data_IF_894346966149
#
_entry.id   IF_894346966149
#
_cell.length_a   1.000
_cell.length_b   1.000
_cell.length_c   1.000
_cell.angle_alpha   90.00
_cell.angle_beta   90.00
_cell.angle_gamma   90.00
#
_symmetry.space_group_name_H-M   'P 1'
#
loop_
_entity.id
_entity.type
_entity.pdbx_description
1 polymer ?
#
# COMPACT_ATOMS: atom_id res chain seq x y z
N UNK A 1 -0.81 -8.07 0.73
CA UNK A 1 0.27 -8.99 1.08
C UNK A 1 0.60 -10.45 -0.48
N UNK A 2 1.29 -9.83 -0.63
CA UNK A 2 1.81 -11.01 -2.27
C UNK A 2 2.13 -12.13 -1.90
N UNK A 3 1.79 -13.07 -2.57
CA UNK A 3 2.00 -15.00 -3.06
C UNK A 3 2.85 -14.83 -3.80
N UNK A 4 4.42 -15.23 -3.51
CA UNK A 4 5.30 -15.64 -4.31
C UNK A 4 5.19 -17.83 -4.08
N UNK A 5 5.79 -17.97 -5.13
CA UNK A 5 6.00 -19.28 -5.00
C UNK A 5 6.61 -19.77 -3.67
N UNK A 6 7.12 -19.41 -2.96
CA UNK A 6 7.68 -19.60 -1.45
C UNK A 6 6.86 -19.42 -0.88
N UNK A 7 5.61 -18.12 -0.84
CA UNK A 7 4.54 -17.93 0.50
C UNK A 7 4.14 -16.66 0.68
N UNK A 8 3.24 -15.83 1.65
CA UNK A 8 3.22 -14.69 1.41
C UNK A 8 4.54 -13.90 2.43
N UNK A 9 4.70 -13.17 1.40
CA UNK A 9 5.35 -11.69 1.61
C UNK A 9 4.73 -10.75 2.40
N UNK A 10 5.40 -9.75 3.33
CA UNK A 10 4.75 -9.20 4.26
C UNK A 10 5.65 -7.72 4.10
N UNK A 11 5.50 -6.52 3.39
CA UNK A 11 6.41 -5.57 3.19
C UNK A 11 6.25 -4.64 4.17
N UNK A 12 7.15 -4.49 4.92
CA UNK A 12 7.14 -3.16 6.25
C UNK A 12 7.82 -1.63 5.39
N UNK A 13 7.59 -0.77 5.43
CA UNK A 13 8.34 0.60 5.55
C UNK A 13 8.30 1.15 7.36
N UNK A 14 9.87 1.41 7.43
CA UNK A 14 9.87 2.23 8.46
C UNK A 14 11.10 2.76 8.42
N UNK A 15 11.44 3.79 9.69
CA UNK A 15 12.58 4.42 9.47
C UNK A 15 13.78 4.03 10.10
N UNK A 16 13.74 2.47 11.39
CA UNK A 16 14.90 1.89 11.54
C UNK A 16 14.61 0.20 11.12
N UNK A 17 15.88 -0.30 11.37
CA UNK A 17 15.19 -1.63 10.44
C UNK A 17 14.28 -2.18 12.08
N UNK A 18 13.19 -3.13 11.63
CA UNK A 18 12.01 -3.43 12.27
C UNK A 18 12.41 -4.76 13.02
N UNK A 19 12.26 -4.90 14.34
CA UNK A 19 12.60 -5.93 14.80
C UNK A 19 10.91 -7.10 14.62
N UNK A 20 11.15 -8.22 14.09
CA UNK A 20 10.34 -9.07 13.78
C UNK A 20 10.02 -10.28 14.86
N UNK A 21 10.89 -10.45 15.70
CA UNK A 21 11.05 -11.28 16.53
C UNK A 21 10.31 -11.90 17.00
N UNK A 22 8.89 -10.62 17.82
CA UNK A 22 7.29 -10.98 18.03
C UNK A 22 6.79 -11.93 16.69
N UNK A 23 6.49 -11.04 15.43
CA UNK A 23 5.93 -11.82 14.66
C UNK A 23 6.58 -13.46 14.03
N UNK A 24 7.89 -13.38 14.26
CA UNK A 24 8.52 -14.48 14.10
C UNK A 24 7.70 -15.86 14.79
N UNK A 25 8.02 -15.36 16.39
CA UNK A 25 7.65 -16.05 17.11
C UNK A 25 5.97 -16.47 17.33
N UNK A 26 5.03 -15.16 17.00
CA UNK A 26 3.53 -15.72 16.93
C UNK A 26 3.21 -16.46 15.69
N UNK A 27 3.66 -15.88 14.57
CA UNK A 27 3.15 -16.80 12.77
C UNK A 27 4.07 -17.55 12.35
N UNK A 28 5.43 -17.34 12.78
CA UNK A 28 5.78 -18.29 12.08
C UNK A 28 7.22 -19.21 12.57
N UNK A 29 7.22 -20.17 11.75
CA UNK A 29 8.81 -21.11 12.58
C UNK A 29 9.69 -20.69 10.90
N UNK A 30 10.87 -20.45 11.34
CA UNK A 30 11.92 -20.48 10.42
C UNK A 30 12.29 -21.88 9.72
N UNK A 31 11.91 -21.67 8.38
CA UNK A 31 11.82 -23.44 7.82
C UNK A 31 13.34 -23.27 7.93
N UNK A 32 14.29 -24.54 8.32
CA UNK A 32 15.38 -24.86 8.55
C UNK A 32 16.27 -24.36 7.71
N UNK A 33 15.81 -24.32 6.41
CA UNK A 33 16.08 -24.44 4.93
C UNK A 33 16.74 -22.69 4.79
N UNK A 34 16.31 -21.72 5.58
CA UNK A 34 16.45 -20.22 5.36
C UNK A 34 16.38 -19.55 6.88
N UNK A 35 18.52 -19.18 6.66
CA UNK A 35 18.98 -18.69 6.88
C UNK A 35 18.51 -16.70 7.17
N UNK A 36 17.53 -16.54 6.84
CA UNK A 36 17.13 -15.26 6.71
C UNK A 36 15.69 -15.05 6.40
N UNK A 37 15.21 -15.05 7.33
CA UNK A 37 13.19 -14.33 7.51
C UNK A 37 13.08 -12.80 7.40
N UNK A 38 13.94 -11.93 7.73
CA UNK A 38 13.68 -10.53 7.21
C UNK A 38 14.61 -10.17 6.40
N UNK A 39 14.63 -9.45 5.44
CA UNK A 39 15.52 -9.09 4.42
C UNK A 39 15.31 -7.21 4.61
N UNK A 40 16.30 -6.46 4.60
CA UNK A 40 16.05 -5.35 4.73
C UNK A 40 16.90 -4.58 3.79
N UNK A 41 16.61 -3.61 2.99
CA UNK A 41 16.92 -2.88 1.82
C UNK A 41 16.94 -1.50 2.63
N UNK A 42 17.68 -0.67 2.44
CA UNK A 42 17.46 1.25 2.31
C UNK A 42 17.62 1.52 1.36
N UNK A 43 16.37 2.30 1.24
CA UNK A 43 15.67 2.98 0.42
C UNK A 43 16.29 4.41 0.16
N UNK A 44 17.15 4.70 1.48
CA UNK A 44 17.68 6.32 0.47
C UNK A 44 17.98 6.64 -0.91
N UNK A 45 18.76 5.94 -1.49
CA UNK A 45 19.44 5.71 -2.68
C UNK A 45 18.33 5.98 -3.59
N UNK A 46 17.35 5.24 -3.36
CA UNK A 46 15.86 5.22 -4.21
C UNK A 46 15.51 6.52 -4.43
N UNK A 47 14.91 6.90 -2.82
CA UNK A 47 14.30 7.84 -2.76
C UNK A 47 15.11 9.35 -3.27
N UNK A 48 15.99 9.71 -3.25
CA UNK A 48 17.29 10.37 -3.72
C UNK A 48 17.16 10.29 -5.36
N UNK A 49 16.93 9.03 -6.01
CA UNK A 49 17.53 8.99 -7.45
C UNK A 49 16.18 8.95 -8.16
N UNK A 50 14.28 9.62 -7.65
CA UNK A 50 13.60 10.36 -7.63
C UNK A 50 13.61 11.41 -8.75
N UNK A 51 13.11 10.99 -10.25
CA UNK A 51 12.76 12.53 -11.01
C UNK A 51 11.41 12.95 -11.20
N UNK A 52 11.43 13.93 -11.38
CA UNK A 52 10.52 14.27 -12.42
C UNK A 52 10.07 13.49 -14.04
N UNK A 53 9.31 13.28 -14.16
CA UNK A 53 9.07 12.56 -15.23
C UNK A 53 9.42 11.05 -15.53
N UNK A 54 9.93 10.85 -14.34
CA UNK A 54 10.73 8.89 -14.29
C UNK A 54 8.69 8.36 -14.02
N UNK A 55 9.00 6.87 -15.02
CA UNK A 55 7.76 6.43 -14.79
C UNK A 55 8.00 5.41 -14.22
N UNK A 56 7.11 4.38 -13.55
CA UNK A 56 7.31 2.96 -12.81
C UNK A 56 5.86 2.52 -13.00
N UNK A 57 5.93 1.28 -12.37
CA UNK A 57 4.49 0.39 -12.44
C UNK A 57 4.55 0.61 -11.43
N UNK A 58 3.42 0.45 -10.46
CA UNK A 58 2.55 0.91 -9.05
C UNK A 58 1.97 -0.48 -8.94
N UNK A 59 1.92 -0.50 -7.44
CA UNK A 59 0.28 -1.33 -6.74
C UNK A 59 0.36 -0.73 -5.27
N UNK A 60 -0.76 -0.77 -5.03
CA UNK A 60 -1.81 -0.23 -3.99
C UNK A 60 -2.60 -0.55 -3.57
N UNK A 61 -2.59 -1.04 -1.97
CA UNK A 61 -4.20 -1.31 -1.62
C UNK A 61 -4.71 -0.06 -0.40
N UNK A 62 -5.76 -0.08 -0.85
CA UNK A 62 -6.79 0.91 0.08
C UNK A 62 -8.40 0.65 0.25
N UNK A 63 -8.20 1.04 1.17
CA UNK A 63 -9.76 1.41 1.56
C UNK A 63 -10.56 2.51 0.83
N UNK A 64 -11.24 1.51 -0.39
CA UNK A 64 -11.82 2.59 -1.33
C UNK A 64 -13.36 3.70 -0.93
N UNK A 65 -13.14 4.01 0.02
CA UNK A 65 -14.27 4.96 1.19
C UNK A 65 -14.36 6.39 0.85
N UNK A 66 -15.21 7.17 0.55
CA UNK A 66 -15.79 8.55 0.40
C UNK A 66 -16.51 8.89 1.06
N UNK A 67 -15.93 9.90 2.29
CA UNK A 67 -16.94 10.43 3.40
C UNK A 67 -18.50 11.58 3.22
N UNK A 68 -19.28 11.04 3.74
CA UNK A 68 -19.78 12.60 3.41
C UNK A 68 -19.95 13.40 4.17
N UNK A 69 -19.55 14.07 4.20
CA UNK A 69 -18.81 15.39 4.85
C UNK A 69 -20.46 16.03 5.79
N UNK A 70 -21.70 15.81 5.48
CA UNK A 70 -22.90 16.16 5.73
C UNK A 70 -23.13 15.36 6.84
N UNK A 71 -23.26 13.94 6.36
CA UNK A 71 -23.61 13.04 7.47
C UNK A 71 -22.67 12.34 8.12
N UNK A 72 -21.25 12.31 7.95
CA UNK A 72 -20.11 11.54 8.43
C UNK A 72 -20.07 10.05 7.93
N UNK A 73 -21.12 9.79 7.15
CA UNK A 73 -21.10 8.36 7.00
C UNK A 73 -20.09 8.03 5.59
N UNK A 74 -19.15 7.04 6.20
CA UNK A 74 -18.32 6.51 4.86
C UNK A 74 -19.30 5.47 4.09
N UNK A 75 -19.01 6.03 2.43
CA UNK A 75 -19.56 4.71 1.58
C UNK A 75 -18.29 4.30 1.13
N UNK A 76 -18.55 2.77 1.01
CA UNK A 76 -17.94 2.02 -0.09
C UNK A 76 -18.10 3.27 -2.00
N UNK A 77 -17.37 2.75 -2.70
CA UNK A 77 -16.57 3.16 -3.97
C UNK A 77 -16.25 2.13 -4.85
N UNK A 78 -17.37 1.96 -5.63
CA UNK A 78 -16.56 0.60 -6.17
C UNK A 78 -16.54 0.78 -8.12
N UNK A 79 -15.72 -0.36 -8.61
CA UNK A 79 -16.04 -0.31 -10.01
C UNK A 79 -15.22 1.23 -10.58
N UNK A 80 -15.52 1.70 -11.59
CA UNK A 80 -14.61 2.78 -12.56
C UNK A 80 -14.65 4.36 -11.19
N UNK A 81 -15.88 4.32 -10.49
CA UNK A 81 -15.69 5.08 -8.83
C UNK A 81 -14.14 5.08 -8.16
N UNK A 82 -14.20 3.60 -8.05
CA UNK A 82 -12.94 3.61 -7.45
C UNK A 82 -11.18 3.85 -8.01
N UNK A 83 -11.30 3.48 -9.41
CA UNK A 83 -10.14 3.93 -10.12
C UNK A 83 -10.11 5.49 -10.32
N UNK A 84 -11.34 6.55 -10.43
CA UNK A 84 -10.92 7.83 -10.44
C UNK A 84 -10.72 7.92 -8.88
N UNK A 85 -10.77 7.40 -7.77
CA UNK A 85 -10.69 7.86 -6.41
C UNK A 85 -9.07 7.47 -6.19
N UNK A 86 -8.25 6.22 -6.75
CA UNK A 86 -7.45 6.71 -6.92
C UNK A 86 -6.16 7.11 -7.48
N UNK A 87 -6.93 7.23 -8.72
CA UNK A 87 -6.34 8.61 -9.63
C UNK A 87 -6.00 10.34 -9.05
N UNK A 88 -6.93 10.21 -8.79
CA UNK A 88 -7.18 11.79 -7.76
C UNK A 88 -6.50 12.14 -6.42
N UNK A 89 -6.25 10.35 -5.67
CA UNK A 89 -5.31 10.50 -4.94
C UNK A 89 -3.66 10.22 -5.29
N UNK A 90 -3.59 10.10 -6.06
CA UNK A 90 -1.89 9.71 -6.75
C UNK A 90 -1.17 11.18 -7.38
N UNK A 91 -2.66 11.97 -7.50
CA UNK A 91 -2.13 12.65 -8.56
C UNK A 91 -2.40 14.17 -8.08
N UNK A 92 -2.86 14.15 -6.74
CA UNK A 92 -2.82 15.33 -5.78
C UNK A 92 -1.10 15.29 -4.73
N UNK A 93 -0.57 13.88 -4.94
CA UNK A 93 0.57 13.37 -4.05
C UNK A 93 1.66 13.22 -4.86
N UNK A 94 2.15 14.17 -5.84
CA UNK A 94 3.18 14.45 -6.66
C UNK A 94 3.56 12.68 -7.66
N UNK A 95 2.04 12.36 -8.28
CA UNK A 95 2.24 11.45 -9.59
C UNK A 95 0.96 11.98 -10.48
N UNK A 96 1.19 11.38 -11.42
CA UNK A 96 0.50 11.08 -12.73
C UNK A 96 -0.03 9.90 -13.00
N UNK A 97 -1.52 9.54 -12.97
CA UNK A 97 -1.70 7.78 -13.05
C UNK A 97 -1.91 8.08 -14.81
N UNK A 98 -1.37 7.45 -15.64
CA UNK A 98 -1.08 6.83 -16.65
C UNK A 98 -2.29 5.72 -16.82
N UNK A 99 -2.11 4.82 -16.24
CA UNK A 99 -3.02 3.52 -16.84
C UNK A 99 -2.77 2.80 -14.92
N UNK A 100 -4.46 2.02 -14.59
CA UNK A 100 -4.68 1.83 -13.44
C UNK A 100 -5.61 0.51 -13.51
N UNK A 101 -5.75 -0.32 -13.00
CA UNK A 101 -7.12 -1.21 -12.73
C UNK A 101 -6.77 -2.17 -11.60
N UNK A 102 -8.13 -2.57 -11.03
CA UNK A 102 -8.19 -3.13 -9.81
C UNK A 102 -7.46 -5.02 -10.27
N UNK A 103 -6.86 -4.95 -9.47
CA UNK A 103 -6.16 -6.29 -8.93
C UNK A 103 -6.74 -7.31 -8.15
N UNK A 104 -7.26 -6.73 -7.17
CA UNK A 104 -7.62 -7.76 -6.25
C UNK A 104 -8.96 -7.11 -5.06
N UNK A 105 -10.06 -8.14 -4.29
CA UNK A 105 -10.32 -7.02 -3.47
C UNK A 105 -10.54 -8.49 -2.19
N UNK A 106 -10.38 -7.36 -0.84
CA UNK A 106 -10.12 -8.54 0.24
C UNK A 106 -11.28 -8.02 1.18
N UNK A 107 -12.07 -8.80 1.97
CA UNK A 107 -13.03 -8.05 2.71
C UNK A 107 -12.15 -8.83 3.87
N UNK A 108 -12.30 -7.66 5.13
CA UNK A 108 -11.38 -8.19 6.16
C UNK A 108 -12.61 -7.70 7.27
N UNK A 109 -12.20 -8.75 8.26
CA UNK A 109 -13.64 -8.93 9.31
C UNK A 109 -12.39 -8.41 10.33
N UNK A 110 -12.62 -6.66 10.97
CA UNK A 110 -12.27 -6.84 12.36
C UNK A 110 -13.17 -6.32 13.62
N UNK A 111 -12.84 -7.00 14.40
CA UNK A 111 -13.29 -7.12 15.56
C UNK A 111 -12.75 -6.21 16.74
N UNK A 112 -13.72 -4.55 17.06
CA UNK A 112 -13.40 -3.87 18.35
C UNK A 112 -14.45 -3.74 18.97
N UNK A 113 -14.22 -3.95 20.82
CA UNK A 113 -15.25 -3.93 21.74
C UNK A 113 -16.11 -4.84 21.56
N UNK A 114 -15.68 -6.11 20.53
CA UNK A 114 -16.87 -7.33 20.40
C UNK A 114 -17.99 -7.12 19.21
N UNK A 115 -17.80 -5.31 18.80
CA UNK A 115 -18.43 -5.61 17.37
C UNK A 115 -17.50 -6.00 16.34
N UNK A 116 -18.29 -6.57 15.44
CA UNK A 116 -17.74 -7.03 14.29
C UNK A 116 -17.71 -5.95 12.91
N UNK A 117 -16.85 -5.49 12.46
CA UNK A 117 -16.70 -4.77 11.01
C UNK A 117 -16.47 -5.19 10.27
N UNK A 118 -16.82 -5.35 8.86
CA UNK A 118 -16.27 -5.78 7.52
C UNK A 118 -15.57 -4.22 7.19
N UNK A 119 -14.38 -4.40 6.76
CA UNK A 119 -13.33 -3.18 5.80
C UNK A 119 -13.05 -4.05 4.55
N UNK A 120 -13.80 -3.09 3.40
CA UNK A 120 -13.25 -3.64 2.17
C UNK A 120 -11.59 -2.89 1.89
N UNK A 121 -10.78 -3.92 1.44
CA UNK A 121 -9.58 -3.34 1.27
C UNK A 121 -9.03 -3.91 -0.29
N UNK A 122 -9.32 -2.42 -1.40
CA UNK A 122 -9.15 -3.11 -3.05
C UNK A 122 -7.76 -3.11 -3.28
N UNK A 123 -6.94 -4.08 -4.44
CA UNK A 123 -5.72 -3.51 -4.50
C UNK A 123 -5.93 -2.72 -5.89
N UNK A 124 -5.33 -2.18 -6.14
CA UNK A 124 -5.14 -0.99 -7.61
C UNK A 124 -3.18 -1.70 -8.13
N UNK A 125 -3.59 -1.73 -9.18
CA UNK A 125 -1.83 -1.76 -10.13
C UNK A 125 -2.32 -0.90 -11.48
N UNK A 126 -0.90 -0.22 -11.72
CA UNK A 126 -0.95 0.13 -13.08
C UNK A 126 0.67 1.03 -13.45
N UNK A 127 0.71 2.02 -14.27
CA UNK A 127 1.48 2.99 -14.68
C UNK A 127 1.52 4.16 -14.09
N UNK A 128 2.27 5.10 -13.56
CA UNK A 128 2.56 6.20 -13.25
C UNK A 128 3.91 6.93 -13.28
N UNK A 129 3.38 8.17 -13.65
CA UNK A 129 4.68 9.35 -13.60
C UNK A 129 4.73 10.05 -12.48
N UNK A 130 6.10 10.73 -12.27
CA UNK A 130 6.80 11.21 -10.91
C UNK A 130 6.11 12.84 -11.74
N UNK A 131 5.37 13.84 -10.57
CA UNK A 131 5.10 14.80 -11.24
C UNK A 131 5.77 15.77 -10.64
N UNK A 132 6.17 15.32 -9.12
CA UNK A 132 6.64 16.24 -8.31
C UNK A 132 7.34 15.03 -7.15
N UNK A 133 8.70 15.22 -7.52
CA UNK A 133 9.88 14.30 -6.73
C UNK A 133 9.57 14.08 -4.92
N UNK A 134 9.33 16.08 -4.15
CA UNK A 134 9.29 15.91 -3.32
C UNK A 134 8.05 15.24 -2.58
N UNK A 135 6.82 15.33 -3.10
CA UNK A 135 5.32 15.17 -2.56
C UNK A 135 5.25 13.54 -2.79
N UNK A 136 6.12 13.22 -3.98
CA UNK A 136 6.69 11.30 -4.65
C UNK A 136 7.41 10.66 -3.32
N UNK A 137 8.20 11.27 -2.96
CA UNK A 137 8.94 10.56 -1.83
C UNK A 137 8.16 11.09 0.02
N UNK A 138 7.68 11.57 -0.31
CA UNK A 138 6.51 12.11 0.94
C UNK A 138 5.31 10.98 0.88
N UNK A 139 4.99 10.62 -0.40
CA UNK A 139 3.79 10.03 -0.43
C UNK A 139 4.27 8.45 0.02
N UNK A 140 5.45 7.89 -0.65
CA UNK A 140 5.63 6.56 -0.60
C UNK A 140 5.85 6.55 0.99
N UNK A 141 6.76 7.35 1.87
CA UNK A 141 7.25 6.79 2.91
C UNK A 141 5.73 7.09 4.05
N UNK A 142 4.64 7.96 3.62
CA UNK A 142 3.51 8.40 4.85
C UNK A 142 2.36 7.23 3.94
N UNK A 143 2.25 7.01 3.21
CA UNK A 143 1.53 6.21 2.65
C UNK A 143 0.19 6.65 2.19
N UNK A 144 -0.46 6.38 1.44
CA UNK A 144 -1.50 6.97 0.76
C UNK A 144 -3.42 6.65 1.44
N UNK A 145 -3.95 7.68 1.76
CA UNK A 145 -5.36 6.66 2.40
C UNK A 145 -5.32 7.06 3.70
N UNK A 146 -6.56 6.20 4.03
CA UNK A 146 -6.82 5.57 5.50
C UNK A 146 -6.85 4.23 5.79
N UNK A 147 -6.46 3.24 7.34
CA UNK A 147 -6.59 2.43 7.22
C UNK A 147 -4.85 1.91 7.33
N UNK A 148 -4.15 2.49 7.69
CA UNK A 148 -2.57 2.13 7.32
C UNK A 148 -2.22 0.96 8.54
N UNK A 149 -2.99 1.27 9.83
CA UNK A 149 -2.63 0.02 10.90
C UNK A 149 -3.10 -1.35 10.36
N UNK A 150 -3.70 -0.69 9.19
CA UNK A 150 -4.52 -2.20 8.72
C UNK A 150 -3.67 -2.93 7.30
N UNK A 151 -2.49 -2.32 6.97
CA UNK A 151 -1.96 -2.66 5.57
C UNK A 151 -2.33 -2.50 4.71
N UNK A 152 -3.05 -0.89 4.22
CA UNK A 152 -3.54 -0.53 3.33
C UNK A 152 -2.87 0.99 3.33
N UNK A 153 -2.58 1.47 2.07
CA UNK A 153 -1.70 2.92 1.62
C UNK A 153 -0.59 2.74 1.68
N UNK A 154 0.10 1.87 1.50
CA UNK A 154 1.30 1.25 1.10
C UNK A 154 1.33 1.27 -0.51
N UNK A 155 1.97 2.15 -1.30
CA UNK A 155 2.15 2.33 -2.47
C UNK A 155 3.73 1.90 -2.65
N UNK A 156 3.83 0.67 -3.41
CA UNK A 156 5.05 -0.02 -4.15
C UNK A 156 5.15 0.29 -5.85
N UNK A 157 6.57 0.61 -5.64
CA UNK A 157 6.90 1.10 -7.33
C UNK A 157 7.92 0.24 -7.95
N UNK A 158 7.47 -0.17 -9.00
CA UNK A 158 9.09 -0.65 -10.18
C UNK A 158 9.02 -0.12 -11.06
N UNK A 159 10.28 -0.54 -11.95
CA UNK A 159 10.85 0.57 -12.36
C UNK A 159 10.24 -0.37 -13.72
N UNK A 160 9.86 0.50 -14.77
CA UNK A 160 9.93 -0.25 -16.41
C UNK A 160 10.98 0.48 -17.22
#
# INVERSE_FOLDING_TARGET
MDKNDEGPVLYILSADIPDATGVVEQFGWPRLDYQQQVRTVDLTKFFESIREGDRYGFRIAINPVRNNGRTGKNTLIVGKRALDLVRDRLDANGFHVEEVRQADEAHNLLCKNGRKTVRVITSFEGILSVTDPEKAVQTLVNGVGRMKAYGAGLLTLARI
#
